data_IF_048984137669
#
_entry.id   IF_048984137669
#
_cell.length_a   1.000
_cell.length_b   1.000
_cell.length_c   1.000
_cell.angle_alpha   90.00
_cell.angle_beta   90.00
_cell.angle_gamma   90.00
#
_symmetry.space_group_name_H-M   'P 1'
#
loop_
_entity.id
_entity.type
_entity.pdbx_description
1 polymer ?
#
# COMPACT_ATOMS: atom_id res chain seq x y z
N UNK A 1 -32.68 62.99 14.21
CA UNK A 1 -32.43 61.79 14.95
C UNK A 1 -31.75 60.16 14.00
N UNK A 2 -30.73 60.06 14.01
CA UNK A 2 -29.71 58.55 13.85
C UNK A 2 -28.83 59.19 12.32
N UNK A 3 -27.59 59.21 12.27
CA UNK A 3 -26.57 59.06 11.65
C UNK A 3 -26.31 57.34 11.28
N UNK A 4 -26.03 56.94 10.24
CA UNK A 4 -25.06 55.79 10.10
C UNK A 4 -24.03 55.86 8.90
N UNK A 5 -23.54 56.54 8.37
CA UNK A 5 -21.56 56.04 8.56
C UNK A 5 -21.25 54.71 7.36
N UNK A 6 -20.52 55.36 5.88
CA UNK A 6 -20.12 54.99 5.18
C UNK A 6 -18.47 55.12 5.71
N UNK A 7 -17.60 54.26 5.84
CA UNK A 7 -16.02 53.92 5.95
C UNK A 7 -16.01 52.21 6.48
N UNK A 8 -14.98 51.57 5.40
CA UNK A 8 -14.23 50.87 5.94
C UNK A 8 -14.11 49.58 4.43
N UNK A 9 -13.27 50.26 3.93
CA UNK A 9 -11.94 49.44 3.26
C UNK A 9 -10.83 50.35 2.69
N UNK A 10 -10.54 51.02 3.71
CA UNK A 10 -8.90 51.48 3.65
C UNK A 10 -8.23 51.05 4.49
N UNK A 11 -8.16 50.33 5.52
CA UNK A 11 -7.39 49.83 6.19
C UNK A 11 -6.55 48.65 6.33
N UNK A 12 -7.06 47.95 5.00
CA UNK A 12 -6.39 46.33 4.93
C UNK A 12 -5.23 46.44 4.11
N UNK A 13 -5.04 47.71 2.93
CA UNK A 13 -3.58 47.86 2.43
C UNK A 13 -2.73 48.21 2.76
N UNK A 14 -2.82 49.33 4.29
CA UNK A 14 -1.68 49.63 5.24
C UNK A 14 -1.04 48.57 5.69
N UNK A 15 -1.85 47.72 6.23
CA UNK A 15 -1.25 46.40 7.10
C UNK A 15 -0.04 45.71 6.34
N UNK A 16 -1.09 44.88 5.18
CA UNK A 16 0.40 44.12 4.14
C UNK A 16 1.56 44.95 3.71
N UNK A 17 1.60 45.91 3.51
CA UNK A 17 2.95 46.78 3.23
C UNK A 17 3.73 47.06 4.25
N UNK A 18 3.42 47.46 5.49
CA UNK A 18 4.27 47.76 6.45
C UNK A 18 5.37 46.30 7.34
N UNK A 19 4.25 45.07 6.86
CA UNK A 19 5.10 43.89 7.53
C UNK A 19 6.50 43.85 6.53
N UNK A 20 6.12 44.08 5.01
CA UNK A 20 7.01 43.93 4.69
C UNK A 20 8.27 44.52 4.18
N UNK A 21 8.04 46.29 4.68
CA UNK A 21 9.06 46.62 4.69
C UNK A 21 10.47 46.26 6.13
N UNK A 22 9.54 45.89 7.28
CA UNK A 22 11.07 45.72 8.42
C UNK A 22 11.67 44.77 8.20
N UNK A 23 11.56 43.84 6.96
CA UNK A 23 12.23 42.99 6.98
C UNK A 23 13.69 43.39 6.14
N UNK A 24 13.82 44.42 5.22
CA UNK A 24 14.56 44.60 4.58
C UNK A 24 15.83 45.78 4.61
N UNK A 25 15.61 46.68 5.95
CA UNK A 25 16.59 47.66 6.57
C UNK A 25 16.86 47.60 7.95
N UNK A 26 18.25 47.95 8.68
CA UNK A 26 18.18 48.26 9.73
C UNK A 26 17.73 49.62 9.88
N UNK A 27 16.74 49.49 10.82
CA UNK A 27 16.53 50.94 11.32
C UNK A 27 16.58 51.77 12.49
N UNK A 28 16.57 52.85 12.66
CA UNK A 28 17.19 53.72 13.83
C UNK A 28 16.52 53.60 14.54
N UNK A 29 17.25 53.74 15.95
CA UNK A 29 16.47 53.40 17.35
C UNK A 29 15.20 54.21 17.64
N UNK A 30 15.07 55.47 16.80
CA UNK A 30 14.01 56.38 17.08
C UNK A 30 12.53 55.80 16.78
N UNK A 31 12.52 54.80 15.55
CA UNK A 31 11.44 53.95 14.66
C UNK A 31 11.20 52.99 15.95
N UNK A 32 11.97 52.21 16.91
CA UNK A 32 11.61 51.08 18.01
C UNK A 32 10.77 51.67 18.89
N UNK A 33 10.87 52.90 19.40
CA UNK A 33 9.64 53.28 20.40
C UNK A 33 8.68 53.34 19.39
N UNK A 34 8.27 53.81 18.72
CA UNK A 34 6.94 54.40 18.14
C UNK A 34 6.22 53.30 17.39
N UNK A 35 6.79 51.88 16.79
CA UNK A 35 6.84 50.90 16.58
C UNK A 35 6.19 50.16 17.89
N UNK A 36 6.72 50.59 19.27
CA UNK A 36 6.55 49.02 20.57
C UNK A 36 5.04 49.97 20.81
N UNK A 37 4.71 51.33 20.93
CA UNK A 37 3.55 51.96 21.48
C UNK A 37 2.51 51.79 20.30
N UNK A 38 2.86 51.36 19.17
CA UNK A 38 1.66 50.57 18.11
C UNK A 38 1.04 48.75 18.34
N UNK A 39 2.66 48.31 18.45
CA UNK A 39 2.11 47.10 18.59
C UNK A 39 1.82 46.42 20.25
N UNK A 40 1.88 46.98 21.10
CA UNK A 40 0.92 46.92 22.60
C UNK A 40 -0.17 46.78 22.38
N UNK A 41 -1.16 46.92 21.65
CA UNK A 41 -2.66 46.59 21.83
C UNK A 41 -3.12 45.37 20.56
N UNK A 42 -2.14 44.50 19.89
CA UNK A 42 -2.03 43.31 19.17
C UNK A 42 -2.18 41.84 20.58
N UNK A 43 -2.91 41.17 20.56
CA UNK A 43 -3.14 40.27 21.22
C UNK A 43 -1.93 38.95 20.93
N UNK A 44 -1.18 38.79 21.55
CA UNK A 44 -0.45 37.72 21.63
C UNK A 44 -0.71 36.69 21.68
N UNK A 45 -1.54 36.34 22.29
CA UNK A 45 -2.96 35.04 21.95
C UNK A 45 -3.03 34.50 20.18
N UNK A 46 -3.29 35.55 19.67
CA UNK A 46 -3.73 35.48 18.16
C UNK A 46 -1.96 35.42 16.88
N UNK A 47 -1.09 35.79 17.09
CA UNK A 47 -0.01 35.20 16.80
C UNK A 47 0.51 33.83 17.59
N UNK A 48 0.46 33.78 18.98
CA UNK A 48 0.69 32.32 19.18
C UNK A 48 -0.16 31.14 18.60
N UNK A 49 -1.62 31.39 18.50
CA UNK A 49 -2.09 30.55 17.64
C UNK A 49 -2.42 30.26 16.32
N UNK A 50 -1.84 31.53 15.77
CA UNK A 50 -1.20 31.54 14.31
C UNK A 50 0.31 30.77 14.43
N UNK A 51 1.00 30.57 15.13
CA UNK A 51 2.22 30.34 15.27
C UNK A 51 2.23 28.76 15.11
N UNK A 52 1.18 28.25 16.41
CA UNK A 52 0.47 26.90 16.64
C UNK A 52 -0.21 26.24 15.49
N UNK A 53 -0.94 27.16 14.64
CA UNK A 53 -1.13 26.54 13.45
C UNK A 53 0.15 26.54 12.17
N UNK A 54 0.69 27.16 12.50
CA UNK A 54 1.67 27.16 11.11
C UNK A 54 2.96 25.79 11.62
N UNK A 55 3.34 25.48 12.96
CA UNK A 55 3.86 24.75 13.60
C UNK A 55 3.01 23.12 13.25
N UNK A 56 1.44 22.93 13.37
CA UNK A 56 0.89 21.92 13.38
C UNK A 56 0.65 21.65 11.95
N UNK A 57 1.25 21.94 10.82
CA UNK A 57 0.59 21.99 9.50
C UNK A 57 1.94 21.32 8.54
N UNK A 58 3.03 20.81 8.70
CA UNK A 58 4.16 20.58 8.33
C UNK A 58 4.41 19.05 8.53
N UNK A 59 3.94 18.86 9.91
CA UNK A 59 4.27 16.93 10.39
C UNK A 59 3.49 16.25 9.98
N UNK A 60 1.76 16.68 9.02
CA UNK A 60 1.07 16.25 9.05
C UNK A 60 1.32 16.06 7.22
N UNK A 61 2.02 16.07 6.49
CA UNK A 61 1.99 16.16 5.54
C UNK A 61 2.99 14.86 5.03
N UNK A 62 3.79 14.81 5.97
CA UNK A 62 4.84 13.83 5.93
C UNK A 62 4.43 12.60 6.16
N UNK A 63 2.73 12.23 6.66
CA UNK A 63 1.53 11.27 7.07
C UNK A 63 0.73 10.97 5.54
N UNK A 64 0.31 9.72 5.78
CA UNK A 64 -1.05 9.47 4.83
C UNK A 64 -1.26 8.16 5.69
N UNK A 65 -3.20 8.37 6.07
CA UNK A 65 -3.27 7.17 6.72
C UNK A 65 -4.71 6.95 5.75
N UNK A 66 -4.33 5.61 5.54
CA UNK A 66 -5.12 4.71 4.43
C UNK A 66 -6.00 4.00 5.27
N UNK A 67 -7.21 3.52 5.03
CA UNK A 67 -8.53 2.71 5.63
C UNK A 67 -8.11 1.40 4.76
N UNK A 68 -8.07 0.58 5.52
CA UNK A 68 -8.05 -0.92 5.38
C UNK A 68 -9.39 -1.67 5.51
N UNK A 69 -10.14 -2.60 5.20
CA UNK A 69 -11.18 -2.99 5.21
C UNK A 69 -10.87 -4.74 5.50
N UNK A 70 -10.50 -5.23 6.56
CA UNK A 70 -10.29 -6.52 6.65
C UNK A 70 -11.29 -7.56 7.54
N UNK A 71 -11.90 -8.16 6.52
CA UNK A 71 -12.80 -8.41 6.89
C UNK A 71 -14.14 -8.01 6.61
N UNK A 72 -14.76 -7.52 8.25
CA UNK A 72 -15.92 -6.67 8.21
C UNK A 72 -15.46 -5.29 9.10
N UNK A 73 -14.21 -5.25 9.23
CA UNK A 73 -13.46 -4.23 10.63
C UNK A 73 -12.85 -2.80 9.25
N UNK A 74 -12.74 -2.02 9.72
CA UNK A 74 -11.88 -0.81 8.93
C UNK A 74 -10.54 -0.56 9.91
N UNK A 75 -9.73 -0.58 9.57
CA UNK A 75 -8.39 -0.36 10.22
C UNK A 75 -7.45 0.36 9.32
N UNK A 76 -6.73 1.31 10.07
CA UNK A 76 -5.56 2.31 9.51
C UNK A 76 -4.53 1.90 9.66
N UNK A 77 -3.83 1.93 8.06
CA UNK A 77 -2.42 1.89 8.00
C UNK A 77 -2.08 3.90 7.90
N UNK A 78 -1.13 3.35 8.52
CA UNK A 78 -0.35 4.94 8.66
C UNK A 78 1.07 4.52 8.02
N UNK A 79 1.32 5.73 6.39
CA UNK A 79 1.96 5.80 6.23
C UNK A 79 3.11 6.35 6.50
N UNK A 80 4.32 6.80 7.05
CA UNK A 80 4.87 7.85 6.92
C UNK A 80 6.25 8.01 6.46
N UNK A 81 5.97 9.32 5.51
CA UNK A 81 6.65 9.67 4.06
C UNK A 81 8.14 10.14 4.74
N UNK A 82 8.31 10.92 5.93
CA UNK A 82 9.87 11.25 6.94
C UNK A 82 10.61 10.32 6.70
N UNK A 83 10.72 9.17 6.57
CA UNK A 83 11.18 7.48 6.23
C UNK A 83 11.62 7.54 5.41
N UNK A 84 13.08 6.42 5.62
CA UNK A 84 13.32 5.99 4.77
C UNK A 84 12.53 4.56 4.02
N UNK A 85 12.17 4.41 2.46
CA UNK A 85 11.76 3.21 1.53
C UNK A 85 11.85 2.34 2.31
N UNK A 86 12.72 1.60 3.05
CA UNK A 86 12.83 0.48 3.49
C UNK A 86 11.95 0.31 4.82
N UNK A 87 11.95 1.46 5.63
CA UNK A 87 11.61 1.30 6.75
C UNK A 87 9.66 1.37 6.75
N UNK A 88 9.30 2.63 5.65
CA UNK A 88 8.37 2.66 5.12
C UNK A 88 7.72 1.21 4.85
N UNK A 89 8.03 0.94 4.31
CA UNK A 89 8.01 -0.81 3.63
C UNK A 89 7.39 -2.00 4.89
N UNK A 90 8.56 -2.10 5.87
CA UNK A 90 8.84 -2.63 7.19
C UNK A 90 7.14 -2.72 7.86
N UNK A 91 7.26 -1.23 7.96
CA UNK A 91 5.94 -0.27 8.63
C UNK A 91 4.36 -0.96 7.82
N UNK A 92 4.31 -0.98 6.69
CA UNK A 92 3.07 -1.09 5.78
C UNK A 92 2.95 -3.37 6.01
N UNK A 93 4.16 -3.90 6.02
CA UNK A 93 4.19 -5.16 6.41
C UNK A 93 3.94 -5.24 7.70
N UNK A 94 4.52 -4.90 8.54
CA UNK A 94 4.18 -5.27 10.18
C UNK A 94 2.64 -4.66 10.26
N UNK A 95 1.93 -3.73 10.31
CA UNK A 95 0.66 -3.30 10.09
C UNK A 95 -0.16 -4.47 9.50
N UNK A 96 0.00 -4.97 8.64
CA UNK A 96 -0.92 -5.92 8.16
C UNK A 96 -0.83 -6.98 8.34
N UNK A 97 0.42 -7.63 9.16
CA UNK A 97 0.70 -8.56 9.89
C UNK A 97 -0.09 -8.91 11.31
N UNK A 98 -0.38 -7.73 11.45
CA UNK A 98 -1.17 -7.37 13.06
C UNK A 98 -2.66 -7.53 13.01
N UNK A 99 -3.37 -6.86 11.84
CA UNK A 99 -4.66 -6.88 10.99
C UNK A 99 -4.77 -8.69 10.57
N UNK A 100 -3.94 -9.55 10.45
CA UNK A 100 -4.25 -10.72 10.10
C UNK A 100 -3.85 -12.16 10.28
N UNK A 101 -3.09 -11.47 11.71
CA UNK A 101 -2.47 -12.78 12.50
C UNK A 101 -1.41 -13.58 11.91
N UNK A 102 -0.80 -12.96 10.35
CA UNK A 102 -0.27 -13.96 9.59
C UNK A 102 1.27 -13.66 10.14
N UNK A 103 2.56 -14.42 10.01
CA UNK A 103 3.74 -14.38 10.19
C UNK A 103 4.06 -13.26 9.18
N UNK A 104 4.47 -12.28 9.35
CA UNK A 104 5.10 -11.10 8.35
C UNK A 104 6.52 -12.05 7.67
N UNK A 105 7.54 -12.66 8.54
CA UNK A 105 8.11 -13.49 7.64
C UNK A 105 8.06 -14.19 6.34
N UNK A 106 6.50 -15.03 6.56
CA UNK A 106 6.03 -15.16 4.83
C UNK A 106 5.52 -14.29 4.25
N UNK A 107 5.18 -13.38 4.31
CA UNK A 107 4.75 -12.17 3.29
C UNK A 107 6.02 -11.61 2.71
N UNK A 108 5.47 -12.08 0.98
CA UNK A 108 6.82 -11.73 0.04
C UNK A 108 6.25 -10.41 -0.54
N UNK A 109 5.06 -9.91 -1.05
CA UNK A 109 4.35 -8.91 -1.57
C UNK A 109 3.18 -8.44 -1.28
N UNK A 110 3.36 -6.59 -0.86
CA UNK A 110 2.22 -6.50 -1.03
C UNK A 110 2.02 -5.43 -2.21
N UNK A 111 0.29 -5.94 -2.65
CA UNK A 111 0.23 -4.82 -3.91
C UNK A 111 -1.34 -4.49 -3.73
N UNK A 112 -0.89 -2.81 -3.94
CA UNK A 112 -2.35 -1.92 -3.95
C UNK A 112 -2.61 -1.41 -5.92
N UNK A 113 -4.00 -1.64 -5.77
CA UNK A 113 -4.85 -1.50 -6.93
C UNK A 113 -5.72 -0.27 -6.63
N UNK A 114 -5.46 0.60 -7.59
CA UNK A 114 -6.74 1.79 -7.37
C UNK A 114 -7.40 2.30 -8.81
N UNK A 115 -8.61 2.77 -9.44
CA UNK A 115 -8.93 3.05 -10.51
C UNK A 115 -7.60 4.18 -11.08
N UNK A 116 -7.58 4.07 -12.64
CA UNK A 116 -6.42 5.35 -13.20
C UNK A 116 -6.83 6.61 -12.55
N UNK A 117 -5.71 7.21 -11.70
CA UNK A 117 -6.07 8.83 -11.22
C UNK A 117 -6.51 9.83 -12.47
N UNK A 118 -6.92 10.76 -12.06
CA UNK A 118 -6.80 11.96 -13.40
C UNK A 118 -5.92 12.30 -13.68
N UNK A 119 -5.71 12.31 -14.74
CA UNK A 119 -4.12 13.17 -16.25
C UNK A 119 -3.11 13.91 -15.18
N UNK A 120 -2.43 13.78 -14.23
CA UNK A 120 -1.74 14.20 -13.31
C UNK A 120 -0.23 14.05 -14.13
N UNK A 121 0.30 15.91 -14.34
CA UNK A 121 1.47 15.85 -15.25
C UNK A 121 2.90 15.91 -13.86
N UNK A 122 4.02 15.11 -14.62
CA UNK A 122 3.79 14.28 -15.68
C UNK A 122 3.00 12.98 -15.19
N UNK A 123 3.27 12.32 -16.64
CA UNK A 123 2.34 11.32 -16.30
C UNK A 123 2.66 10.01 -14.88
N UNK A 124 0.89 9.64 -14.33
CA UNK A 124 1.14 8.56 -13.32
C UNK A 124 2.02 7.40 -13.64
N UNK A 125 3.37 7.34 -13.16
CA UNK A 125 3.83 6.06 -12.88
C UNK A 125 3.87 4.41 -12.83
N UNK A 126 2.21 4.82 -12.03
CA UNK A 126 1.94 3.73 -11.81
C UNK A 126 0.65 3.01 -12.45
N UNK A 127 0.11 3.63 -13.42
CA UNK A 127 -0.52 3.24 -14.45
C UNK A 127 -0.08 1.67 -15.35
N UNK A 128 -0.91 0.97 -15.45
CA UNK A 128 -0.92 -0.24 -16.11
C UNK A 128 -0.93 0.05 -17.63
N UNK A 129 -0.05 -0.82 -18.71
CA UNK A 129 -0.03 -0.36 -19.70
C UNK A 129 -1.52 -0.15 -21.07
N UNK A 130 -2.38 -1.33 -20.05
CA UNK A 130 -4.17 -0.78 -20.80
C UNK A 130 -4.40 0.36 -20.15
N UNK A 131 -4.07 1.18 -19.67
CA UNK A 131 -4.67 2.16 -18.70
C UNK A 131 -5.70 2.15 -17.60
N UNK A 132 -5.84 0.88 -17.66
CA UNK A 132 -7.34 0.54 -16.47
C UNK A 132 -7.31 0.54 -15.40
N UNK A 133 -5.71 0.70 -14.75
CA UNK A 133 -5.82 0.63 -13.81
C UNK A 133 -4.28 0.82 -13.11
N UNK A 134 -4.05 1.72 -11.87
CA UNK A 134 -2.95 2.26 -11.06
C UNK A 134 -2.40 1.07 -10.15
N UNK A 135 -1.74 0.79 -10.46
CA UNK A 135 -0.98 -0.48 -9.08
C UNK A 135 0.39 0.08 -8.51
N UNK A 136 0.87 -0.57 -7.21
CA UNK A 136 1.76 0.05 -6.26
C UNK A 136 1.91 -1.03 -6.09
N UNK A 137 3.45 -1.94 -5.64
CA UNK A 137 3.82 -3.04 -5.11
C UNK A 137 5.27 -2.37 -4.23
N UNK A 138 5.29 -3.47 -3.24
CA UNK A 138 6.29 -3.32 -1.88
C UNK A 138 6.39 -4.75 -1.67
N UNK A 139 7.45 -4.99 -2.06
CA UNK A 139 8.22 -6.36 -2.45
C UNK A 139 9.49 -6.18 -1.34
N UNK A 140 9.34 -7.89 -0.15
CA UNK A 140 10.18 -7.81 0.41
C UNK A 140 11.43 -7.99 -0.43
N UNK A 141 13.05 -7.60 0.19
CA UNK A 141 14.27 -7.91 -0.51
C UNK A 141 14.20 -9.74 -0.47
N UNK A 142 14.60 -9.98 -1.40
CA UNK A 142 14.92 -11.62 -1.46
C UNK A 142 16.23 -11.33 -0.52
N UNK A 143 16.35 -12.87 0.08
CA UNK A 143 17.72 -12.43 0.68
C UNK A 143 18.94 -13.14 -0.46
N UNK A 144 19.58 -11.94 -0.87
CA UNK A 144 20.60 -11.62 -0.97
C UNK A 144 21.30 -10.14 -0.59
N UNK A 145 22.63 -11.03 0.01
CA UNK A 145 23.81 -9.84 0.33
C UNK A 145 24.35 -8.96 -0.71
N UNK A 146 24.25 -8.27 -1.08
CA UNK A 146 25.47 -6.74 -2.59
C UNK A 146 24.44 -7.22 -3.58
N UNK A 147 23.36 -6.89 -3.83
CA UNK A 147 23.17 -5.87 -4.95
C UNK A 147 23.00 -4.82 -4.90
N UNK A 148 24.31 -4.35 -5.43
CA UNK A 148 23.77 -2.71 -5.45
C UNK A 148 23.11 -2.30 -5.71
N UNK A 149 22.16 -1.02 -5.73
CA UNK A 149 21.53 -0.40 -6.86
C UNK A 149 21.35 0.01 -7.97
N UNK A 150 23.27 -0.01 -8.48
CA UNK A 150 22.97 0.32 -10.24
C UNK A 150 22.93 -1.18 -10.84
N UNK A 151 22.54 -2.12 -10.22
CA UNK A 151 22.70 -3.19 -11.55
C UNK A 151 21.22 -3.52 -11.41
N UNK A 152 20.31 -3.21 -10.72
CA UNK A 152 18.71 -2.82 -11.20
C UNK A 152 18.92 -2.88 -12.89
N UNK A 153 18.30 -3.94 -13.50
CA UNK A 153 18.20 -3.75 -15.27
C UNK A 153 16.85 -2.66 -15.18
N UNK A 154 17.57 -1.37 -16.36
CA UNK A 154 16.80 -0.21 -16.70
C UNK A 154 15.20 -0.01 -16.48
N UNK A 155 14.32 -1.29 -16.64
CA UNK A 155 13.15 -1.07 -17.09
C UNK A 155 12.52 -1.66 -15.54
N UNK A 156 13.13 -1.70 -14.67
CA UNK A 156 11.59 -1.61 -13.40
C UNK A 156 11.58 -0.57 -12.49
N UNK A 157 9.94 -0.09 -13.32
CA UNK A 157 9.79 1.14 -12.37
C UNK A 157 9.91 2.35 -11.60
N UNK A 158 10.78 2.98 -12.41
CA UNK A 158 11.81 4.36 -11.58
C UNK A 158 10.61 5.28 -11.23
N UNK A 159 10.01 4.97 -9.83
CA UNK A 159 9.38 6.15 -9.25
C UNK A 159 9.96 6.14 -7.96
N UNK A 160 9.88 7.13 -7.39
CA UNK A 160 10.16 7.71 -5.86
C UNK A 160 9.66 7.42 -5.04
N UNK A 161 9.75 8.19 -3.70
CA UNK A 161 9.06 7.54 -2.57
C UNK A 161 7.90 9.17 -2.52
N UNK A 162 8.23 10.33 -3.03
CA UNK A 162 7.58 11.24 -3.60
C UNK A 162 6.69 10.82 -4.39
N UNK A 163 6.84 10.29 -5.67
CA UNK A 163 5.48 9.88 -6.46
C UNK A 163 4.88 8.54 -6.08
N UNK A 164 5.05 7.77 -5.23
CA UNK A 164 4.14 7.10 -4.18
C UNK A 164 3.09 7.82 -3.42
N UNK A 165 3.94 9.06 -2.72
CA UNK A 165 2.88 10.09 -2.11
C UNK A 165 2.12 10.65 -2.41
N UNK A 166 2.68 11.55 -3.50
CA UNK A 166 1.87 12.73 -4.66
C UNK A 166 0.89 11.98 -5.60
N UNK A 167 1.05 10.85 -6.15
CA UNK A 167 0.70 10.60 -7.06
C UNK A 167 -0.08 9.52 -7.07
N UNK A 168 0.03 8.18 -6.22
CA UNK A 168 -0.41 6.83 -5.80
C UNK A 168 -1.00 6.91 -4.42
N UNK A 169 -0.73 7.59 -3.47
CA UNK A 169 -2.13 7.35 -2.22
C UNK A 169 -2.35 9.18 -1.67
N UNK A 170 -3.61 8.88 -1.26
CA UNK A 170 -4.15 9.57 -0.75
C UNK A 170 -4.66 9.59 0.62
N UNK A 171 -4.76 10.59 1.35
CA UNK A 171 -5.62 10.31 2.68
C UNK A 171 -7.00 10.35 2.70
N UNK A 172 -7.47 9.40 3.29
CA UNK A 172 -8.49 8.30 3.45
C UNK A 172 -8.88 7.71 2.34
N UNK A 173 -7.59 7.50 1.08
CA UNK A 173 -8.01 6.41 0.64
C UNK A 173 -8.20 4.77 1.23
N UNK A 174 -9.60 3.97 0.27
CA UNK A 174 -10.31 2.98 0.98
C UNK A 174 -9.89 1.84 0.54
N UNK A 175 -9.64 0.94 1.14
CA UNK A 175 -9.02 -0.52 0.36
C UNK A 175 -9.93 -1.51 1.24
N UNK A 176 -9.96 -2.12 0.48
CA UNK A 176 -10.48 -3.73 1.46
C UNK A 176 -9.32 -4.65 0.60
N UNK A 177 -9.26 -5.56 1.68
CA UNK A 177 -8.00 -6.43 1.74
C UNK A 177 -8.52 -8.03 1.14
N UNK A 178 -7.96 -8.66 0.11
CA UNK A 178 -7.67 -9.68 -0.14
C UNK A 178 -6.12 -10.69 -0.01
N UNK A 179 -6.10 -11.36 0.15
CA UNK A 179 -4.98 -11.99 0.23
C UNK A 179 -4.64 -13.32 -0.62
N UNK A 180 -3.73 -14.33 -0.75
CA UNK A 180 -3.43 -15.42 -1.67
C UNK A 180 -2.37 -15.76 -1.19
N UNK A 181 -2.54 -17.16 -1.00
CA UNK A 181 -1.44 -17.98 -0.65
C UNK A 181 -0.53 -19.18 -2.11
N UNK A 182 0.93 -19.11 -2.00
CA UNK A 182 1.62 -19.49 -3.04
C UNK A 182 2.54 -20.50 -2.03
N UNK A 183 2.85 -21.23 -2.69
CA UNK A 183 3.93 -22.34 -2.35
C UNK A 183 5.25 -22.00 -3.47
N UNK A 184 6.75 -22.20 -2.64
CA UNK A 184 7.88 -22.19 -3.44
C UNK A 184 7.91 -22.59 -4.72
N UNK A 185 8.10 -21.76 -5.99
CA UNK A 185 7.81 -22.16 -7.41
C UNK A 185 8.76 -23.59 -8.09
N UNK A 186 10.22 -23.48 -6.69
CA UNK A 186 10.66 -24.74 -7.34
C UNK A 186 10.72 -25.58 -6.17
N UNK A 187 10.39 -25.78 -5.08
CA UNK A 187 10.52 -26.59 -4.43
C UNK A 187 9.34 -27.29 -3.48
N UNK A 188 8.41 -26.21 -3.81
CA UNK A 188 7.08 -26.79 -2.67
C UNK A 188 6.93 -27.05 -1.55
N UNK A 189 7.95 -26.48 -0.66
CA UNK A 189 8.44 -26.70 0.84
C UNK A 189 8.01 -25.46 1.62
N UNK A 190 7.64 -24.69 1.16
CA UNK A 190 7.77 -23.34 1.72
C UNK A 190 6.14 -22.61 0.83
N UNK A 191 5.76 -21.74 2.15
CA UNK A 191 4.13 -21.28 1.83
C UNK A 191 4.52 -19.93 2.05
N UNK A 192 4.28 -18.72 1.40
CA UNK A 192 4.42 -17.25 1.22
C UNK A 192 2.44 -16.73 1.09
N UNK A 193 2.48 -15.82 1.63
CA UNK A 193 0.85 -14.76 1.87
C UNK A 193 1.67 -13.75 0.83
N UNK A 194 0.24 -13.03 -0.18
CA UNK A 194 0.72 -11.99 -0.76
C UNK A 194 -0.20 -11.49 -0.19
N UNK A 195 -0.56 -9.72 0.26
CA UNK A 195 -1.66 -9.05 0.80
C UNK A 195 -2.07 -8.31 -0.75
N UNK A 196 -3.30 -8.29 -0.88
CA UNK A 196 -3.71 -7.27 -1.69
C UNK A 196 -4.68 -6.28 -1.56
N UNK A 197 -4.51 -5.18 -1.98
CA UNK A 197 -5.45 -4.56 -1.53
C UNK A 197 -5.96 -3.88 -2.74
N UNK A 198 -7.31 -3.60 -2.75
CA UNK A 198 -8.12 -3.17 -4.07
C UNK A 198 -8.57 -2.08 -3.25
N UNK A 199 -8.81 -1.11 -3.98
CA UNK A 199 -9.73 0.31 -4.04
C UNK A 199 -11.33 -0.30 -4.08
N UNK A 200 -11.83 0.72 -3.20
CA UNK A 200 -13.41 0.06 -2.86
C UNK A 200 -14.11 0.67 -4.12
N UNK A 201 -13.62 1.30 -4.96
CA UNK A 201 -14.35 1.56 -6.65
C UNK A 201 -14.33 0.55 -7.60
N UNK A 202 -13.26 -0.54 -7.00
CA UNK A 202 -12.97 -1.31 -8.06
C UNK A 202 -13.59 -2.97 -7.63
N UNK A 203 -14.65 -2.58 -6.54
CA UNK A 203 -15.13 -3.96 -6.04
C UNK A 203 -16.65 -3.63 -6.01
N UNK A 204 -17.23 -4.77 -6.58
CA UNK A 204 -18.58 -4.79 -6.42
C UNK A 204 -19.23 -5.54 -5.39
N UNK A 205 -19.78 -5.06 -5.05
CA UNK A 205 -20.54 -5.29 -3.77
C UNK A 205 -21.01 -6.80 -3.57
N UNK A 206 -21.33 -7.24 -4.75
CA UNK A 206 -22.05 -8.89 -4.97
C UNK A 206 -21.33 -9.92 -5.61
N UNK A 207 -20.43 -9.34 -6.94
CA UNK A 207 -19.51 -10.07 -7.57
C UNK A 207 -18.46 -10.01 -7.12
N UNK A 208 -17.66 -11.19 -7.43
CA UNK A 208 -16.14 -11.67 -7.63
C UNK A 208 -15.52 -11.12 -9.05
N UNK A 209 -14.45 -10.24 -8.65
CA UNK A 209 -13.69 -10.32 -10.15
C UNK A 209 -11.95 -10.61 -9.63
N UNK A 210 -12.05 -10.39 -11.21
CA UNK A 210 -9.73 -10.69 -11.01
C UNK A 210 -9.45 -10.27 -9.55
N UNK A 211 -9.57 -9.02 -9.02
CA UNK A 211 -9.06 -8.37 -8.59
C UNK A 211 -9.31 -8.84 -6.87
N UNK A 212 -10.23 -8.85 -6.26
CA UNK A 212 -11.23 -8.87 -5.29
C UNK A 212 -12.43 -10.21 -5.19
N UNK A 213 -12.28 -10.94 -4.22
CA UNK A 213 -13.45 -11.64 -4.27
C UNK A 213 -14.20 -11.61 -2.66
N UNK A 214 -15.49 -11.28 -2.16
CA UNK A 214 -16.14 -11.92 -0.30
C UNK A 214 -15.83 -12.21 -0.03
N UNK A 215 -15.83 -13.92 -0.74
CA UNK A 215 -15.59 -15.08 -0.54
C UNK A 215 -14.21 -15.65 0.06
N UNK A 216 -13.25 -15.07 -0.16
CA UNK A 216 -11.92 -15.34 -0.06
C UNK A 216 -11.26 -13.71 0.87
N UNK A 217 -11.85 -13.11 1.04
CA UNK A 217 -11.59 -11.69 2.26
C UNK A 217 -12.38 -11.27 3.47
N UNK A 218 -12.81 -12.69 3.60
CA UNK A 218 -13.54 -12.73 5.25
C UNK A 218 -12.84 -13.34 6.52
N UNK A 219 -13.55 -13.05 7.65
CA UNK A 219 -12.16 -13.43 8.88
C UNK A 219 -12.29 -14.81 8.86
N UNK A 220 -13.42 -15.85 8.76
CA UNK A 220 -12.77 -17.23 8.56
C UNK A 220 -11.73 -17.62 7.94
N UNK A 221 -11.81 -17.35 6.33
CA UNK A 221 -10.81 -17.48 5.74
C UNK A 221 -9.21 -17.02 5.96
N UNK A 222 -9.21 -15.48 6.11
CA UNK A 222 -8.16 -15.09 6.89
C UNK A 222 -7.57 -15.76 8.60
N UNK A 223 -8.36 -16.09 9.02
CA UNK A 223 -8.61 -16.91 10.27
C UNK A 223 -7.69 -18.40 9.89
N UNK A 224 -7.91 -18.66 9.05
CA UNK A 224 -7.55 -20.18 8.58
C UNK A 224 -6.38 -20.04 8.04
N UNK A 225 -6.10 -19.14 7.03
CA UNK A 225 -4.52 -18.63 6.66
C UNK A 225 -3.66 -18.78 7.45
N UNK A 226 -3.89 -18.03 8.54
CA UNK A 226 -3.36 -17.22 9.63
C UNK A 226 -2.94 -18.58 10.22
N UNK A 227 -3.59 -19.56 10.80
CA UNK A 227 -2.87 -20.85 10.92
C UNK A 227 -2.58 -21.79 10.68
N UNK A 228 -2.55 -21.55 8.90
CA UNK A 228 -1.65 -22.59 8.06
C UNK A 228 -0.46 -21.45 8.09
N UNK A 229 -0.38 -20.43 7.90
CA UNK A 229 1.53 -19.54 7.75
C UNK A 229 2.26 -19.82 9.14
N UNK A 230 1.19 -19.70 10.60
CA UNK A 230 2.20 -19.89 11.46
C UNK A 230 2.18 -21.63 12.02
N UNK A 231 1.54 -22.33 11.39
CA UNK A 231 2.08 -23.95 11.31
C UNK A 231 3.34 -24.44 10.84
N UNK A 232 3.97 -25.30 11.52
CA UNK A 232 5.05 -26.36 11.10
C UNK A 232 5.04 -27.13 9.76
N UNK A 233 4.31 -26.79 9.17
CA UNK A 233 3.77 -27.51 7.77
C UNK A 233 4.73 -28.03 6.79
N UNK A 234 5.46 -26.78 6.56
CA UNK A 234 6.94 -26.69 5.89
C UNK A 234 8.18 -27.17 6.40
N UNK A 235 7.98 -28.09 7.66
CA UNK A 235 8.89 -29.28 8.24
C UNK A 235 8.47 -30.49 7.03
N UNK A 236 7.60 -30.87 7.47
CA UNK A 236 7.02 -31.90 6.89
C UNK A 236 7.30 -31.44 5.55
N UNK A 237 6.77 -30.80 4.83
CA UNK A 237 7.02 -31.01 3.06
C UNK A 237 8.62 -30.96 3.35
N UNK A 238 9.20 -30.43 3.58
CA UNK A 238 10.69 -30.45 3.40
C UNK A 238 11.78 -32.18 3.83
N UNK A 239 10.30 -33.08 4.64
CA UNK A 239 11.09 -34.64 4.66
C UNK A 239 10.29 -35.31 3.64
N UNK A 240 10.02 -34.61 2.27
CA UNK A 240 8.74 -35.36 1.51
C UNK A 240 9.50 -35.31 0.33
N UNK A 241 9.43 -35.77 -0.98
CA UNK A 241 9.79 -36.50 -2.30
C UNK A 241 9.70 -34.60 -3.05
N UNK A 242 10.75 -34.29 -3.31
CA UNK A 242 10.07 -33.15 -4.03
C UNK A 242 10.55 -33.31 -5.65
N UNK A 243 9.97 -32.45 -6.72
CA UNK A 243 10.10 -32.37 -8.20
C UNK A 243 11.67 -31.84 -8.34
N UNK A 244 12.76 -32.70 -8.94
CA UNK A 244 13.74 -32.25 -9.09
C UNK A 244 13.66 -31.52 -10.80
N UNK A 245 14.00 -30.06 -11.12
CA UNK A 245 14.74 -30.20 -12.05
C UNK A 245 15.88 -30.72 -13.27
N UNK A 246 15.20 -31.22 -14.42
CA UNK A 246 16.34 -32.51 -14.77
C UNK A 246 17.99 -31.58 -15.23
N UNK A 247 17.00 -29.92 -15.27
CA UNK A 247 18.51 -29.16 -15.30
C UNK A 247 18.31 -27.62 -14.70
N UNK A 248 19.80 -27.16 -14.15
CA UNK A 248 19.66 -26.01 -12.94
C UNK A 248 18.28 -24.84 -13.51
N UNK A 249 18.70 -24.48 -14.98
CA UNK A 249 18.23 -23.83 -15.42
C UNK A 249 17.47 -23.95 -16.19
N UNK A 250 16.05 -24.61 -16.35
CA UNK A 250 15.10 -24.80 -17.43
C UNK A 250 13.99 -25.63 -16.77
N UNK A 251 12.69 -24.75 -16.64
CA UNK A 251 11.60 -24.72 -16.10
C UNK A 251 10.88 -25.32 -17.49
N UNK A 252 11.02 -26.54 -17.95
CA UNK A 252 10.66 -27.02 -18.88
C UNK A 252 9.20 -27.58 -18.63
N UNK A 253 8.47 -28.38 -19.57
CA UNK A 253 6.73 -28.66 -19.78
C UNK A 253 7.07 -29.74 -18.89
N UNK A 254 7.58 -30.54 -18.43
CA UNK A 254 7.70 -31.69 -17.85
C UNK A 254 7.75 -31.33 -16.31
N UNK A 255 8.91 -30.74 -15.99
CA UNK A 255 9.03 -30.25 -14.69
C UNK A 255 7.84 -29.78 -14.12
N UNK A 256 7.09 -28.62 -15.76
CA UNK A 256 5.97 -27.98 -15.03
C UNK A 256 4.67 -29.01 -14.62
N UNK A 257 4.54 -30.02 -15.37
CA UNK A 257 3.59 -30.88 -15.53
C UNK A 257 3.65 -31.77 -13.92
N UNK A 258 4.96 -32.21 -13.88
CA UNK A 258 5.09 -32.58 -12.26
C UNK A 258 5.11 -31.55 -10.83
N UNK A 259 5.48 -30.61 -11.24
CA UNK A 259 5.66 -29.66 -10.25
C UNK A 259 3.71 -29.63 -10.21
N UNK A 260 3.08 -29.46 -11.12
CA UNK A 260 1.38 -28.78 -10.77
C UNK A 260 0.41 -29.63 -9.95
N UNK A 261 1.07 -31.49 -10.37
CA UNK A 261 0.78 -32.44 -9.82
C UNK A 261 1.02 -32.82 -8.63
N UNK A 262 2.59 -32.74 -8.31
CA UNK A 262 2.82 -32.72 -6.89
C UNK A 262 1.89 -31.51 -6.29
N UNK A 263 1.81 -29.89 -6.42
CA UNK A 263 1.37 -29.22 -5.72
C UNK A 263 -0.29 -29.51 -5.71
N UNK A 264 -1.13 -30.26 -6.51
CA UNK A 264 -2.32 -30.63 -6.16
C UNK A 264 -2.73 -31.65 -5.23
N UNK A 265 -1.57 -32.49 -5.31
CA UNK A 265 -1.70 -33.68 -4.11
C UNK A 265 -0.91 -33.28 -2.85
N UNK A 266 -0.16 -32.32 -2.38
CA UNK A 266 -0.28 -31.38 -1.43
C UNK A 266 -1.41 -30.61 -0.48
N UNK A 267 -1.67 -30.03 -1.48
CA UNK A 267 -3.19 -28.90 -1.30
C UNK A 267 -4.54 -29.83 -0.98
N UNK A 268 -4.61 -31.64 -1.44
CA UNK A 268 -5.40 -32.39 -1.38
C UNK A 268 -4.79 -32.78 0.31
N UNK A 269 -3.56 -33.57 0.52
CA UNK A 269 -3.26 -33.98 1.13
C UNK A 269 -3.20 -33.17 2.64
N UNK A 270 -3.39 -31.99 2.85
CA UNK A 270 -3.31 -31.15 3.72
C UNK A 270 -4.50 -30.43 3.62
N UNK A 271 -5.52 -30.76 2.65
CA UNK A 271 -6.96 -30.06 2.52
C UNK A 271 -6.68 -28.65 2.67
N UNK A 272 -6.01 -27.45 1.86
CA UNK A 272 -5.17 -26.39 1.57
C UNK A 272 -5.22 -25.83 0.57
N UNK A 273 -5.74 -26.64 -0.67
CA UNK A 273 -5.95 -26.26 -1.65
C UNK A 273 -6.83 -24.40 -2.30
N UNK A 274 -7.85 -24.45 -1.27
CA UNK A 274 -8.44 -23.51 -1.29
C UNK A 274 -7.92 -22.25 -1.38
N UNK A 275 -6.94 -22.36 -0.79
CA UNK A 275 -6.35 -20.78 -0.03
C UNK A 275 -4.69 -20.72 -0.92
N UNK A 276 -5.21 -21.04 -2.23
CA UNK A 276 -3.81 -21.32 -3.06
C UNK A 276 -4.93 -20.59 -4.39
N UNK A 277 -5.88 -21.09 -4.35
CA UNK A 277 -6.52 -20.69 -5.97
C UNK A 277 -7.20 -19.75 -5.77
N UNK A 278 -7.37 -18.59 -6.33
CA UNK A 278 -9.01 -17.34 -6.15
C UNK A 278 -9.69 -18.32 -6.58
N UNK A 279 -10.97 -17.74 -6.38
CA UNK A 279 -12.16 -18.10 -7.12
C UNK A 279 -12.41 -17.65 -8.62
N UNK A 280 -11.82 -16.80 -8.92
CA UNK A 280 -11.56 -16.31 -10.40
C UNK A 280 -10.64 -16.62 -10.86
N UNK A 281 -9.88 -17.18 -10.82
CA UNK A 281 -8.34 -17.61 -11.31
C UNK A 281 -8.63 -18.52 -13.05
N UNK A 282 -8.63 -17.50 -14.00
CA UNK A 282 -8.85 -18.12 -15.65
C UNK A 282 -7.31 -19.08 -15.80
N UNK A 283 -7.24 -20.11 -16.10
CA UNK A 283 -5.65 -20.47 -16.81
C UNK A 283 -5.85 -19.82 -18.39
N UNK A 284 -4.53 -19.58 -18.98
CA UNK A 284 -4.47 -19.44 -19.79
C UNK A 284 -4.12 -20.58 -20.69
N UNK A 285 -4.65 -21.34 -21.30
CA UNK A 285 -4.64 -22.51 -22.04
C UNK A 285 -4.56 -22.43 -23.66
N UNK A 286 -3.24 -21.93 -23.87
CA UNK A 286 -2.93 -21.46 -25.40
C UNK A 286 -3.76 -19.81 -25.59
N UNK A 287 -4.55 -20.12 -26.76
CA UNK A 287 -5.23 -18.36 -26.76
C UNK A 287 -6.27 -18.10 -25.99
N UNK A 288 -6.80 -19.01 -25.30
CA UNK A 288 -7.92 -18.02 -24.46
C UNK A 288 -7.72 -18.24 -22.45
N UNK A 289 -8.74 -17.82 -22.46
CA UNK A 289 -8.70 -17.25 -20.45
C UNK A 289 -9.82 -18.30 -20.31
N UNK A 290 -9.59 -19.72 -19.50
CA UNK A 290 -10.41 -20.31 -19.61
C UNK A 290 -10.51 -20.54 -18.06
N UNK A 291 -11.75 -20.20 -17.56
CA UNK A 291 -11.79 -20.48 -16.10
C UNK A 291 -11.66 -21.84 -15.53
N UNK A 292 -10.78 -21.68 -14.30
CA UNK A 292 -10.16 -22.85 -13.77
C UNK A 292 -11.37 -23.66 -13.55
N UNK A 293 -11.35 -25.14 -13.85
CA UNK A 293 -12.36 -25.73 -13.20
C UNK A 293 -11.93 -25.66 -11.72
N UNK A 294 -13.36 -25.32 -11.40
CA UNK A 294 -13.40 -25.64 -9.57
C UNK A 294 -13.09 -27.06 -9.42
N UNK A 295 -11.85 -27.14 -8.72
CA UNK A 295 -11.46 -28.38 -8.48
C UNK A 295 -12.31 -28.34 -6.80
N UNK A 296 -13.46 -29.26 -7.16
CA UNK A 296 -14.03 -29.72 -5.90
C UNK A 296 -13.12 -30.57 -5.32
N UNK A 297 -12.65 -30.51 -3.92
CA UNK A 297 -11.90 -31.53 -3.28
C UNK A 297 -12.77 -32.63 -2.96
N UNK A 298 -12.52 -33.85 -2.77
CA UNK A 298 -13.79 -34.50 -2.77
C UNK A 298 -13.75 -35.07 -1.35
N UNK A 299 -12.57 -34.63 -0.51
CA UNK A 299 -12.65 -35.06 0.76
C UNK A 299 -12.72 -33.74 1.63
N UNK A 300 -14.26 -33.30 1.86
CA UNK A 300 -14.61 -32.54 2.69
C UNK A 300 -15.29 -33.30 3.97
N UNK A 301 -14.26 -33.96 5.27
CA UNK A 301 -14.67 -33.85 6.24
C UNK A 301 -14.79 -32.84 7.35
#
# INVERSE_FOLDING_TARGET
MHLLSWKDSRWNLFTYSVCILVLVTPLDPVYKEILSFWFGQFNLSVTQTLFEKMNTNDNDRDKTTIKVQVSDAYRDIIIDWSQEYSDIRKGIFRQLAEFTGMSVEKTSVVRFAKPPGNDVHPANPFLHPRGDLATCSFVKPYREPEYRPQDRPQGCYRYTNEDIRDKFFRDGDCFALNTTMFMNMVTLDTFHVQYRLVHLDLIDETECNRLFCHHTSNKAYLTKQAKIMNSNIESYLRDQPRPVPRERDTLDDEFIAAWVIRQREIHADLNIGQYFNSYCRFFQDGMFFVPCPRIYWPYRG
#
